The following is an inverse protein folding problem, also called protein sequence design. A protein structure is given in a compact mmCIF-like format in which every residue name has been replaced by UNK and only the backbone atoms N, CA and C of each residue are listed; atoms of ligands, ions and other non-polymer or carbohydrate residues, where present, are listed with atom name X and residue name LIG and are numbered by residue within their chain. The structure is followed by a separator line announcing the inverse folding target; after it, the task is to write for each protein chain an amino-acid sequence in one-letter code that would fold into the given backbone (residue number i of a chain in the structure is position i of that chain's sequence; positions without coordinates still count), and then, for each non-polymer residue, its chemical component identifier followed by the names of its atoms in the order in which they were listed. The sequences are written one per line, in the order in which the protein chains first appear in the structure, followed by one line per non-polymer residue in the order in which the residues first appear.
data_IF_904287804384
#
_entry.id   IF_904287804384
#
_cell.length_a   1.000
_cell.length_b   1.000
_cell.length_c   1.000
_cell.angle_alpha   90.00
_cell.angle_beta   90.00
_cell.angle_gamma   90.00
#
_symmetry.space_group_name_H-M   'P 1'
#
loop_
_entity.id
_entity.type
_entity.pdbx_description
1 polymer ?
#
# COMPACT_ATOMS: atom_id res chain seq x y z
N UNK A 1 3.30 20.41 -26.01
CA UNK A 1 3.89 18.78 -25.93
C UNK A 1 3.89 18.75 -24.00
N UNK A 2 3.02 17.65 -24.06
CA UNK A 2 2.37 17.06 -22.44
C UNK A 2 3.48 15.88 -22.62
N UNK A 3 4.43 16.41 -21.35
CA UNK A 3 5.50 15.04 -21.11
C UNK A 3 4.70 14.14 -20.18
N UNK A 4 3.70 13.79 -20.72
CA UNK A 4 2.68 12.85 -19.21
C UNK A 4 3.82 11.83 -19.19
N UNK A 5 4.25 11.10 -17.78
CA UNK A 5 4.84 10.31 -17.66
C UNK A 5 3.84 9.05 -17.90
N UNK A 6 4.65 7.85 -18.84
CA UNK A 6 3.95 6.90 -18.90
C UNK A 6 3.88 6.16 -17.74
N UNK A 7 2.70 6.31 -16.96
CA UNK A 7 2.57 5.82 -15.56
C UNK A 7 2.65 3.96 -15.83
N UNK A 8 3.50 3.25 -14.70
CA UNK A 8 3.81 1.69 -14.40
C UNK A 8 2.67 1.44 -13.93
N UNK A 9 2.30 0.30 -14.52
CA UNK A 9 1.09 -0.40 -13.32
C UNK A 9 1.97 -0.55 -12.41
N UNK A 10 0.49 -0.24 -11.44
CA UNK A 10 0.56 -0.08 -9.84
C UNK A 10 -0.50 -1.16 -9.14
N UNK A 11 0.43 -1.86 -8.36
CA UNK A 11 -0.59 -3.12 -7.35
C UNK A 11 -0.01 -2.84 -6.34
N UNK A 12 -0.96 -2.16 -5.46
CA UNK A 12 -1.24 -2.31 -3.95
C UNK A 12 -2.12 -3.32 -3.22
N UNK A 13 -1.08 -3.88 -2.19
CA UNK A 13 -1.76 -4.60 -1.24
C UNK A 13 -2.35 -3.85 0.23
N UNK A 14 -3.73 -3.93 0.70
CA UNK A 14 -4.09 -3.17 2.06
C UNK A 14 -4.59 -4.26 3.10
N UNK A 15 -4.71 -4.09 4.28
CA UNK A 15 -4.88 -5.06 5.14
C UNK A 15 -4.11 -4.70 6.45
N UNK A 16 -4.40 -5.36 7.42
CA UNK A 16 -3.87 -4.92 8.69
C UNK A 16 -2.42 -5.84 8.78
N UNK A 17 -1.58 -5.61 9.82
CA UNK A 17 0.10 -6.03 9.87
C UNK A 17 -0.38 -7.22 10.44
N UNK A 18 0.43 -8.41 9.77
CA UNK A 18 0.65 -9.55 10.08
C UNK A 18 -0.30 -10.20 9.05
N UNK A 19 -0.79 -10.29 8.43
CA UNK A 19 -1.48 -10.80 7.42
C UNK A 19 -0.69 -11.07 6.22
N UNK A 20 0.59 -11.38 6.23
CA UNK A 20 0.96 -11.83 4.79
C UNK A 20 1.63 -10.80 3.32
N UNK A 21 1.49 -9.53 3.68
CA UNK A 21 1.66 -8.56 2.38
C UNK A 21 2.96 -8.55 1.91
N UNK A 22 3.75 -8.05 2.90
CA UNK A 22 5.11 -8.20 2.12
C UNK A 22 5.95 -9.29 1.45
N UNK A 23 5.10 -10.13 2.57
CA UNK A 23 5.71 -11.57 1.87
C UNK A 23 5.02 -11.95 0.52
N UNK A 24 4.08 -11.64 -0.04
CA UNK A 24 3.29 -11.95 -0.87
C UNK A 24 3.95 -10.73 -1.76
N UNK A 25 3.75 -9.31 -1.69
CA UNK A 25 4.74 -8.90 -2.96
C UNK A 25 6.21 -8.85 -3.35
N UNK A 26 6.51 -9.40 -2.13
CA UNK A 26 8.21 -10.19 -2.21
C UNK A 26 7.98 -11.22 -3.70
N UNK A 27 6.76 -12.64 -3.19
CA UNK A 27 7.22 -12.79 -4.56
C UNK A 27 6.76 -12.68 -5.92
N UNK A 28 5.41 -11.66 -5.94
CA UNK A 28 5.19 -10.63 -7.11
C UNK A 28 6.48 -10.38 -7.68
N UNK A 29 7.29 -9.79 -6.90
CA UNK A 29 8.27 -9.16 -7.31
C UNK A 29 9.38 -9.92 -7.92
N UNK A 30 9.55 -10.92 -7.14
CA UNK A 30 10.86 -12.48 -7.78
C UNK A 30 9.96 -12.63 -8.94
N UNK A 31 9.13 -13.04 -9.12
CA UNK A 31 8.44 -13.59 -10.30
C UNK A 31 9.00 -12.59 -11.65
N UNK A 32 8.48 -11.45 -11.17
CA UNK A 32 8.52 -10.41 -12.52
C UNK A 32 9.64 -9.88 -13.12
N UNK A 33 10.82 -9.91 -11.84
CA UNK A 33 12.34 -10.26 -11.99
C UNK A 33 12.74 -11.12 -12.80
N UNK A 34 12.22 -12.65 -12.74
CA UNK A 34 12.37 -13.66 -13.25
C UNK A 34 11.76 -13.40 -15.06
N UNK A 35 10.68 -12.55 -14.93
CA UNK A 35 10.22 -12.09 -16.59
C UNK A 35 10.99 -10.95 -17.15
N UNK A 36 12.00 -10.47 -16.70
CA UNK A 36 13.18 -9.91 -16.85
C UNK A 36 11.94 -8.19 -16.85
N UNK A 37 11.24 -8.03 -15.96
CA UNK A 37 10.09 -6.90 -15.83
C UNK A 37 10.78 -6.12 -14.84
N UNK A 38 10.88 -4.63 -14.86
CA UNK A 38 11.67 -3.61 -14.20
C UNK A 38 10.61 -3.09 -13.11
N UNK A 39 10.69 -3.94 -11.54
CA UNK A 39 10.04 -3.91 -10.44
C UNK A 39 10.23 -2.88 -9.26
N UNK A 40 9.93 -1.66 -8.95
CA UNK A 40 10.41 -1.05 -7.82
C UNK A 40 8.93 -1.51 -6.92
N UNK A 41 9.68 -1.75 -5.37
CA UNK A 41 8.83 -1.88 -3.80
C UNK A 41 8.42 -1.01 -3.45
N UNK A 42 7.57 -0.31 -3.09
CA UNK A 42 7.32 1.12 -1.64
C UNK A 42 6.68 0.15 -0.61
N UNK A 43 7.95 0.44 0.33
CA UNK A 43 7.83 -0.72 1.32
C UNK A 43 6.70 0.00 2.45
N UNK A 44 5.87 -0.54 3.15
CA UNK A 44 5.54 0.08 4.32
C UNK A 44 6.38 1.04 5.44
N UNK A 45 5.76 2.26 5.63
CA UNK A 45 6.80 3.30 6.52
C UNK A 45 6.47 3.37 7.35
N UNK A 46 5.59 2.41 8.44
CA UNK A 46 5.50 2.39 9.54
C UNK A 46 6.98 2.43 10.48
N UNK A 47 7.70 1.56 9.93
CA UNK A 47 9.39 1.83 10.42
C UNK A 47 9.80 3.41 10.33
N UNK A 48 10.21 3.70 9.46
CA UNK A 48 10.43 4.86 9.21
C UNK A 48 10.06 6.30 10.01
N UNK A 49 8.30 6.30 10.07
CA UNK A 49 7.96 6.77 10.92
C UNK A 49 8.30 6.75 12.24
N UNK A 50 8.55 6.13 12.90
CA UNK A 50 9.12 5.61 14.21
C UNK A 50 10.87 6.20 14.35
N UNK A 51 11.28 5.98 12.95
CA UNK A 51 12.69 6.78 13.27
C UNK A 51 12.91 7.64 13.31
N UNK A 52 12.09 8.36 12.64
CA UNK A 52 11.54 10.31 12.84
C UNK A 52 10.40 10.76 14.30
N UNK A 53 10.55 9.54 15.24
CA UNK A 53 9.52 10.30 16.42
C UNK A 53 8.38 10.21 15.80
N UNK A 54 7.58 9.61 14.74
CA UNK A 54 5.91 9.95 15.11
C UNK A 54 5.63 8.39 15.52
N UNK A 55 4.67 8.59 15.80
CA UNK A 55 3.95 7.64 16.85
C UNK A 55 2.79 7.02 15.43
N UNK A 56 2.66 5.47 15.78
CA UNK A 56 2.39 4.72 15.12
C UNK A 56 1.18 3.47 15.66
N UNK A 57 0.20 2.92 15.40
CA UNK A 57 -0.56 1.88 16.00
C UNK A 57 -1.59 2.56 16.89
N UNK A 58 -1.48 2.07 17.58
CA UNK A 58 -3.03 2.90 18.91
C UNK A 58 -2.42 4.53 19.07
N UNK A 59 -1.40 4.52 18.96
CA UNK A 59 -0.92 6.15 19.36
C UNK A 59 -0.46 6.80 17.87
N UNK A 60 -1.27 6.18 16.19
CA UNK A 60 -1.30 7.63 15.17
C UNK A 60 -1.54 9.13 15.88
N UNK A 61 -1.33 9.41 14.86
CA UNK A 61 -1.91 10.87 15.07
C UNK A 61 -1.82 11.39 13.93
N UNK A 62 -2.60 12.68 13.60
CA UNK A 62 -2.87 13.24 12.13
C UNK A 62 -1.35 13.56 11.63
N UNK A 63 -0.59 14.02 12.35
CA UNK A 63 0.79 14.64 12.13
C UNK A 63 1.57 12.85 11.32
N UNK A 64 1.33 11.93 12.30
CA UNK A 64 2.01 10.90 11.58
C UNK A 64 1.60 10.14 10.70
N UNK A 65 0.09 10.50 10.24
CA UNK A 65 -0.60 10.07 9.48
C UNK A 65 -0.76 10.37 7.76
N UNK A 66 -0.03 12.02 8.16
CA UNK A 66 -0.32 12.82 6.98
C UNK A 66 1.22 12.48 6.38
N UNK A 67 2.22 12.95 7.25
CA UNK A 67 4.07 12.37 6.79
C UNK A 67 3.94 11.16 6.16
N UNK A 68 3.11 9.82 6.51
CA UNK A 68 3.17 8.79 6.15
C UNK A 68 2.45 8.77 4.79
N UNK A 69 1.36 9.53 4.30
CA UNK A 69 0.38 9.77 3.05
C UNK A 69 1.43 10.34 2.05
N UNK A 70 1.84 11.60 2.76
CA UNK A 70 2.59 12.29 1.87
C UNK A 70 3.99 11.72 1.37
N UNK A 71 5.08 10.51 2.07
CA UNK A 71 5.83 10.05 1.98
C UNK A 71 5.59 9.17 0.64
N UNK A 72 4.31 8.17 1.08
CA UNK A 72 4.07 7.05 0.38
C UNK A 72 4.12 7.75 -0.86
N UNK A 73 3.15 8.63 -1.15
CA UNK A 73 2.95 9.34 -2.39
C UNK A 73 4.20 9.96 -3.51
N UNK A 74 5.42 10.41 -2.23
CA UNK A 74 6.53 10.71 -2.76
C UNK A 74 7.57 9.61 -3.40
N UNK A 75 7.24 8.56 -2.83
CA UNK A 75 8.27 7.62 -3.04
C UNK A 75 7.58 6.64 -4.27
N UNK A 76 6.28 6.58 -4.69
CA UNK A 76 5.45 6.42 -5.83
C UNK A 76 6.43 7.03 -6.60
N UNK A 77 5.43 8.21 -7.14
CA UNK A 77 5.83 8.86 -8.26
C UNK A 77 7.39 9.16 -8.49
N UNK A 78 8.37 8.74 -7.28
CA UNK A 78 9.74 8.59 -7.54
C UNK A 78 10.16 7.49 -8.67
N UNK A 79 9.17 6.28 -7.95
CA UNK A 79 9.36 4.74 -8.35
C UNK A 79 8.88 4.74 -10.02
N UNK A 80 8.07 5.68 -10.10
CA UNK A 80 7.26 5.51 -12.08
C UNK A 80 8.50 6.57 -12.81
N UNK A 81 9.20 6.88 -12.45
CA UNK A 81 10.38 7.63 -13.34
C UNK A 81 11.48 6.19 -13.55
N UNK A 82 11.29 5.29 -13.06
CA UNK A 82 12.46 3.95 -13.02
C UNK A 82 11.85 2.71 -13.57
N UNK A 83 10.68 2.36 -12.93
CA UNK A 83 10.13 1.22 -12.92
C UNK A 83 8.62 0.93 -14.09
N UNK A 84 8.84 -0.44 -14.49
CA UNK A 84 7.11 -0.70 -15.33
C UNK A 84 6.15 -0.70 -14.54
N UNK A 85 6.17 -1.20 -13.42
CA UNK A 85 5.86 -1.78 -12.16
C UNK A 85 5.81 -1.42 -10.64
N UNK A 86 4.88 -0.64 -10.17
CA UNK A 86 5.40 -0.42 -8.74
C UNK A 86 4.40 -1.40 -8.28
N UNK A 87 5.37 -1.85 -6.83
CA UNK A 87 4.30 -3.04 -5.93
C UNK A 87 4.63 -2.34 -4.41
N UNK A 88 3.22 -1.54 -4.26
CA UNK A 88 2.64 -0.86 -2.93
C UNK A 88 2.70 -1.69 -1.47
N UNK A 89 3.24 -1.98 -1.11
CA UNK A 89 3.03 -2.39 0.66
C UNK A 89 1.88 -1.47 1.68
N UNK A 90 0.99 -1.64 1.73
CA UNK A 90 0.05 -0.56 2.16
C UNK A 90 0.11 1.03 1.25
N UNK A 91 -1.39 0.84 0.60
CA UNK A 91 -1.76 1.78 0.12
C UNK A 91 -1.80 3.50 0.91
N UNK A 92 -2.01 4.12 0.63
CA UNK A 92 -1.58 5.27 1.05
C UNK A 92 -3.41 5.68 1.99
N UNK A 93 -4.41 5.08 1.51
CA UNK A 93 -5.26 5.36 2.51
C UNK A 93 -5.55 4.08 3.54
N UNK A 94 -4.71 3.61 3.77
CA UNK A 94 -4.15 2.13 4.93
C UNK A 94 -4.04 3.36 5.83
N UNK A 95 -2.83 4.46 6.00
CA UNK A 95 -2.66 5.19 7.13
C UNK A 95 -4.13 5.97 7.72
N UNK A 96 -4.68 7.05 7.12
CA UNK A 96 -6.38 6.92 7.23
C UNK A 96 -6.71 6.26 8.10
N UNK A 97 -6.90 4.91 7.44
CA UNK A 97 -8.06 3.88 8.37
C UNK A 97 -7.23 3.49 9.85
N UNK A 98 -5.75 3.68 9.79
CA UNK A 98 -4.42 3.26 10.69
C UNK A 98 -5.32 4.31 12.12
N UNK A 99 -5.47 5.87 11.63
CA UNK A 99 -5.20 6.73 12.56
C UNK A 99 -6.96 7.09 12.85
N UNK A 100 -7.67 6.81 12.13
CA UNK A 100 -9.54 5.99 12.60
C UNK A 100 -9.37 5.35 13.64
N UNK A 101 -8.63 3.96 13.35
CA UNK A 101 -8.59 3.37 14.29
C UNK A 101 -7.94 3.40 16.15
N UNK A 102 -6.80 4.43 15.58
CA UNK A 102 -6.40 4.39 16.80
C UNK A 102 -7.36 6.04 17.41
N UNK A 103 -7.80 6.56 16.96
CA UNK A 103 -8.76 7.91 17.87
C UNK A 103 -9.85 6.52 18.40
N UNK A 104 -10.78 5.80 17.93
CA UNK A 104 -11.53 4.69 18.38
C UNK A 104 -11.08 3.83 19.64
N UNK A 105 -9.59 3.34 19.57
CA UNK A 105 -9.18 2.84 20.43
C UNK A 105 -8.87 3.72 21.76
N UNK A 106 -8.21 5.09 21.56
CA UNK A 106 -8.54 5.70 22.79
C UNK A 106 -9.63 6.28 23.07
N UNK A 107 -10.62 6.27 22.48
CA UNK A 107 -12.01 6.84 22.79
C UNK A 107 -12.04 9.04 22.13
N UNK A 108 -11.05 8.58 21.35
CA UNK A 108 -11.11 10.30 20.48
C UNK A 108 -11.89 10.39 19.55
N UNK A 109 -12.04 11.68 19.69
CA UNK A 109 -13.36 12.22 18.40
C UNK A 109 -12.60 12.58 17.45
N UNK A 110 -12.71 12.37 16.38
CA UNK A 110 -11.88 12.94 14.82
C UNK A 110 -12.22 14.34 14.72
N UNK A 111 -11.45 15.15 14.51
CA UNK A 111 -11.72 16.16 14.07
C UNK A 111 -12.20 16.41 12.70
N UNK A 112 -12.80 16.52 11.79
CA UNK A 112 -13.49 16.34 10.62
C UNK A 112 -12.50 17.42 9.54
N UNK A 113 -11.85 18.40 10.06
CA UNK A 113 -11.32 18.95 8.90
C UNK A 113 -10.42 18.18 8.57
N UNK A 114 -9.38 17.50 9.56
CA UNK A 114 -8.17 16.89 9.05
C UNK A 114 -8.58 15.56 8.88
N UNK A 115 -9.69 14.94 9.02
CA UNK A 115 -10.09 13.82 8.49
C UNK A 115 -10.43 14.06 7.11
N UNK A 116 -11.22 15.02 6.56
CA UNK A 116 -11.20 15.86 5.11
C UNK A 116 -10.38 16.03 3.84
N UNK A 117 -9.30 16.24 5.44
CA UNK A 117 -7.84 16.51 4.69
C UNK A 117 -7.08 15.64 4.31
N UNK A 118 -7.08 14.26 4.96
CA UNK A 118 -6.69 12.57 4.97
C UNK A 118 -6.92 12.27 3.57
N UNK A 119 -8.44 12.08 3.56
CA UNK A 119 -9.62 11.74 2.59
C UNK A 119 -9.04 12.33 1.34
N UNK A 120 -9.23 13.55 1.28
CA UNK A 120 -8.62 14.06 0.13
C UNK A 120 -7.35 13.53 -0.87
N UNK A 121 -6.32 13.47 0.25
CA UNK A 121 -5.25 13.34 -0.43
C UNK A 121 -5.23 12.12 -0.59
N UNK A 122 -6.02 11.11 0.27
CA UNK A 122 -6.16 9.87 -0.40
C UNK A 122 -6.90 9.36 -1.32
N UNK A 123 -8.35 9.56 -1.49
CA UNK A 123 -9.22 9.75 -2.52
C UNK A 123 -8.72 9.94 -3.48
N UNK A 124 -7.40 11.30 -4.21
CA UNK A 124 -7.22 11.52 -5.16
C UNK A 124 -5.88 10.51 -5.75
N UNK A 125 -5.15 10.17 -4.64
CA UNK A 125 -3.84 8.99 -5.18
C UNK A 125 -4.14 7.93 -5.52
N UNK A 126 -5.17 7.54 -4.64
CA UNK A 126 -5.56 5.99 -4.79
C UNK A 126 -6.06 5.38 -6.35
N UNK A 127 -6.32 6.38 -7.25
CA UNK A 127 -6.60 6.58 -8.85
C UNK A 127 -5.84 6.05 -9.44
N UNK A 128 -4.16 5.91 -8.74
CA UNK A 128 -3.25 5.61 -9.55
C UNK A 128 -3.14 3.66 -9.35
N UNK A 129 -3.57 3.38 -8.34
CA UNK A 129 -3.83 1.79 -8.27
C UNK A 129 -4.29 1.36 -9.88
N UNK A 130 -3.59 0.66 -10.09
CA UNK A 130 -4.49 -0.28 -11.25
C UNK A 130 -5.08 -1.61 -10.41
N UNK A 131 -4.89 -2.48 -9.70
CA UNK A 131 -4.51 -3.15 -8.65
C UNK A 131 -5.04 -3.06 -7.24
N UNK A 132 -6.17 -3.29 -6.57
CA UNK A 132 -5.43 -3.50 -4.82
C UNK A 132 -5.82 -4.44 -4.46
N UNK A 133 -5.49 -5.17 -3.63
CA UNK A 133 -5.69 -6.61 -2.81
C UNK A 133 -5.67 -6.42 -1.95
N UNK A 134 -7.06 -7.10 -0.80
CA UNK A 134 -7.26 -6.65 0.46
C UNK A 134 -7.08 -8.15 0.78
N UNK A 135 -5.82 -7.89 1.89
CA UNK A 135 -5.79 -9.49 2.96
C UNK A 135 -6.91 -10.00 3.75
N UNK A 136 -7.02 -10.79 3.62
CA UNK A 136 -8.12 -11.01 5.18
C UNK A 136 -7.23 -11.77 6.07
N UNK A 137 -8.19 -10.82 7.59
CA UNK A 137 -7.31 -11.02 8.60
C UNK A 137 -7.81 -12.52 9.07
N UNK A 138 -7.12 -13.56 9.48
CA UNK A 138 -7.25 -15.03 9.93
C UNK A 138 -6.62 -14.84 11.49
N UNK A 139 -7.59 -14.93 12.25
CA UNK A 139 -6.84 -14.97 13.91
C UNK A 139 -6.09 -15.82 14.19
N UNK A 140 -6.23 -17.49 13.35
CA UNK A 140 -5.21 -18.41 13.47
C UNK A 140 -3.73 -18.16 13.31
N UNK A 141 -3.46 -17.11 12.30
CA UNK A 141 -1.96 -16.51 12.01
C UNK A 141 -1.57 -15.58 13.38
N UNK A 142 -0.33 -16.44 14.23
CA UNK A 142 -0.24 -15.24 15.30
C UNK A 142 0.30 -14.39 14.72
N UNK A 143 0.28 -13.14 15.67
CA UNK A 143 1.24 -11.64 15.15
C UNK A 143 2.88 -12.19 15.58
N UNK A 144 3.34 -11.39 14.28
CA UNK A 144 4.92 -11.26 13.77
C UNK A 144 5.54 -10.61 14.99
N UNK A 145 5.88 -10.99 16.48
CA UNK A 145 6.50 -10.43 17.35
C UNK A 145 7.92 -9.73 17.13
N UNK A 146 8.49 -10.31 15.95
CA UNK A 146 10.06 -9.89 15.61
C UNK A 146 10.11 -8.46 15.17
N UNK A 147 8.69 -8.00 14.99
CA UNK A 147 8.65 -6.66 14.41
C UNK A 147 8.07 -5.87 15.73
N UNK A 148 8.62 -4.49 15.92
CA UNK A 148 8.41 -3.38 17.55
C UNK A 148 6.93 -3.08 16.89
N UNK A 149 5.71 -3.84 16.51
CA UNK A 149 4.75 -3.29 16.38
C UNK A 149 4.21 -4.09 17.70
N UNK A 150 3.18 -3.09 17.80
CA UNK A 150 1.84 -3.34 19.12
C UNK A 150 1.40 -4.96 19.22
N UNK A 151 1.33 -5.56 20.04
CA UNK A 151 0.88 -7.19 19.92
C UNK A 151 -0.54 -6.86 20.24
N UNK A 152 -1.28 -5.68 20.62
CA UNK A 152 -2.65 -5.53 20.69
C UNK A 152 -3.59 -6.15 20.03
N UNK A 153 -4.16 -7.33 19.89
CA UNK A 153 -4.94 -7.82 18.82
C UNK A 153 -6.64 -7.43 18.92
N UNK A 154 -7.10 -6.84 19.66
CA UNK A 154 -8.28 -5.28 19.76
C UNK A 154 -7.84 -4.57 19.14
N UNK A 155 -6.53 -4.10 18.74
CA UNK A 155 -6.42 -2.62 17.93
C UNK A 155 -6.37 -3.04 16.44
N UNK A 156 -5.64 -4.26 16.63
CA UNK A 156 -5.82 -5.51 15.25
C UNK A 156 -6.83 -5.52 14.32
N UNK A 157 -7.62 -5.69 15.39
CA UNK A 157 -9.40 -6.37 14.42
C UNK A 157 -10.02 -4.65 14.41
N UNK A 158 -9.29 -3.77 15.20
CA UNK A 158 -10.30 -2.42 14.87
C UNK A 158 -9.65 -1.98 13.15
N UNK A 159 -8.31 -1.45 13.59
CA UNK A 159 -7.84 -1.55 11.94
C UNK A 159 -7.85 -2.45 11.19
N UNK A 160 -8.29 -3.59 11.20
CA UNK A 160 -9.04 -4.34 10.02
C UNK A 160 -10.20 -3.80 9.66
N UNK A 161 -11.15 -3.46 10.46
CA UNK A 161 -12.21 -3.06 10.37
C UNK A 161 -12.55 -1.35 9.69
N UNK A 162 -11.39 -0.66 10.45
CA UNK A 162 -11.01 0.64 9.79
C UNK A 162 -11.04 0.49 7.88
N UNK A 163 -9.45 -0.41 7.97
CA UNK A 163 -9.59 -0.63 6.21
C UNK A 163 -10.70 -0.90 5.76
N UNK A 164 -11.40 -2.02 6.26
CA UNK A 164 -12.70 -2.02 5.48
C UNK A 164 -13.29 -0.41 5.24
N UNK A 165 -13.77 -0.28 5.97
CA UNK A 165 -14.71 1.20 6.01
C UNK A 165 -14.08 2.14 4.94
N UNK A 166 -12.78 2.42 5.15
CA UNK A 166 -12.05 3.71 4.56
C UNK A 166 -12.12 3.08 2.95
N UNK A 167 -11.83 1.80 2.43
CA UNK A 167 -12.07 1.55 1.30
C UNK A 167 -13.39 1.69 0.46
N UNK A 168 -14.39 1.46 1.40
CA UNK A 168 -15.65 1.72 0.81
C UNK A 168 -16.05 2.76 0.86
N UNK A 169 -15.60 3.74 1.77
CA UNK A 169 -16.29 5.26 1.80
C UNK A 169 -15.02 5.75 0.58
N UNK A 170 -14.05 5.63 0.62
CA UNK A 170 -13.65 6.03 -0.53
C UNK A 170 -13.71 5.88 -1.93
N UNK A 171 -14.88 4.58 -2.05
CA UNK A 171 -14.56 3.91 -3.30
C UNK A 171 -14.06 3.19 -4.20
N UNK A 172 -12.65 2.83 -3.64
CA UNK A 172 -11.51 1.67 -3.97
C UNK A 172 -12.02 0.55 -3.90
N UNK A 173 -12.38 -0.08 -5.08
CA UNK A 173 -12.13 -1.49 -5.70
C UNK A 173 -11.33 -2.24 -5.27
N UNK A 174 -11.33 -3.05 -4.42
CA UNK A 174 -10.43 -4.27 -4.29
C UNK A 174 -10.84 -5.85 -4.36
N UNK A 175 -9.87 -6.82 -4.46
CA UNK A 175 -10.18 -8.11 -4.33
C UNK A 175 -9.61 -8.06 -3.21
N UNK A 176 -10.16 -9.83 -2.83
CA UNK A 176 -10.16 -10.24 -1.68
C UNK A 176 -8.47 -11.15 -1.66
N UNK A 177 -7.06 -11.25 -1.18
CA UNK A 177 -6.52 -12.07 -0.75
C UNK A 177 -6.15 -12.96 0.93
N UNK A 178 -6.81 -14.32 0.46
CA UNK A 178 -7.35 -14.94 1.47
C UNK A 178 -5.81 -15.73 1.84
N UNK A 179 -5.19 -15.93 3.44
CA UNK A 179 -4.06 -16.42 3.37
C UNK A 179 -3.55 -17.55 2.91
N UNK A 180 -4.74 -18.80 2.39
CA UNK A 180 -4.76 -19.81 2.45
C UNK A 180 -4.75 -19.43 0.26
N UNK A 181 -4.56 -18.54 0.05
CA UNK A 181 -4.90 -17.89 -1.61
C UNK A 181 -3.93 -17.67 -2.65
N UNK A 182 -2.31 -17.26 -1.93
CA UNK A 182 -1.36 -16.61 -2.01
C UNK A 182 -0.88 -17.23 -3.30
N UNK A 183 -1.05 -18.78 -3.83
CA UNK A 183 -0.31 -19.20 -4.98
C UNK A 183 -1.53 -19.13 -6.55
N UNK A 184 -2.46 -19.07 -6.25
CA UNK A 184 -3.45 -18.80 -7.29
C UNK A 184 -3.33 -17.48 -7.27
N UNK A 185 -3.23 -16.43 -5.86
CA UNK A 185 -3.48 -14.58 -6.49
C UNK A 185 -2.04 -14.27 -7.12
N UNK A 186 -1.18 -14.73 -6.47
CA UNK A 186 0.18 -14.99 -7.42
C UNK A 186 0.44 -15.06 -8.52
N UNK A 187 -0.28 -16.07 -9.68
CA UNK A 187 -0.24 -16.49 -10.90
C UNK A 187 -1.57 -15.36 -11.52
N UNK A 188 -2.90 -15.01 -10.82
CA UNK A 188 -3.97 -13.91 -11.26
C UNK A 188 -3.51 -12.39 -11.29
N UNK A 189 -2.31 -12.53 -10.21
CA UNK A 189 -1.89 -10.83 -10.23
C UNK A 189 -0.63 -10.57 -11.59
N UNK A 190 0.13 -11.50 -11.87
CA UNK A 190 1.18 -11.24 -12.75
C UNK A 190 0.61 -11.59 -13.81
N UNK A 191 0.05 -12.43 -14.25
CA UNK A 191 -0.99 -12.27 -15.74
C UNK A 191 -1.42 -11.03 -15.79
N UNK A 192 -2.26 -10.33 -14.61
CA UNK A 192 -3.05 -8.93 -14.57
C UNK A 192 -1.73 -8.17 -15.04
N UNK A 193 -0.64 -8.21 -14.38
CA UNK A 193 1.03 -7.04 -15.04
C UNK A 193 0.74 -7.40 -16.17
N UNK A 194 0.93 -8.33 -16.79
CA UNK A 194 1.50 -8.44 -18.06
C UNK A 194 0.66 -8.14 -18.82
N UNK A 195 -0.32 -8.44 -18.88
CA UNK A 195 -1.52 -7.94 -19.76
C UNK A 195 -1.77 -6.10 -19.42
N UNK A 196 -1.75 -5.64 -18.38
CA UNK A 196 -1.49 -4.35 -18.30
C UNK A 196 0.17 -3.80 -19.18
N UNK A 197 0.92 -4.43 -19.09
CA UNK A 197 2.52 -4.28 -20.01
C UNK A 197 2.23 -4.34 -21.39
N UNK A 198 1.35 -5.36 -21.78
CA UNK A 198 1.04 -5.71 -23.22
C UNK A 198 0.61 -4.17 -23.42
N UNK A 199 -0.79 -3.70 -22.93
CA UNK A 199 -1.19 -2.64 -23.55
C UNK A 199 -0.33 -1.10 -23.45
N UNK A 200 0.86 -0.78 -22.48
CA UNK A 200 1.36 0.29 -22.72
C UNK A 200 2.68 0.28 -23.59
N UNK A 201 2.62 1.40 -23.97
CA UNK A 201 4.01 1.53 -24.99
C UNK A 201 5.06 1.50 -23.92
N UNK A 202 6.06 0.33 -24.42
CA UNK A 202 7.38 0.15 -24.36
C UNK A 202 8.24 1.52 -23.55
N UNK A 203 8.49 2.01 -22.73
CA UNK A 203 9.36 2.50 -22.41
C UNK A 203 10.79 2.04 -22.77
N UNK A 204 11.01 3.81 -24.47
CA UNK A 204 12.55 2.91 -24.73
C UNK A 204 13.60 3.62 -23.75
N UNK A 205 14.62 2.53 -23.64
CA UNK A 205 15.48 2.63 -22.57
C UNK A 205 16.29 3.69 -23.45
N UNK A 206 16.89 4.57 -23.55
CA UNK A 206 17.20 5.68 -23.61
C UNK A 206 18.82 5.46 -23.30
N UNK A 207 19.33 4.20 -23.42
CA UNK A 207 20.81 4.28 -23.84
C UNK A 207 21.79 4.64 -24.77
N UNK A 208 21.34 6.31 -24.58
CA UNK A 208 22.72 6.69 -25.49
C UNK A 208 22.73 8.39 -25.21
N UNK A 209 23.52 8.61 -23.37
CA UNK A 209 23.85 9.79 -23.51
C UNK A 209 25.32 9.75 -22.66
N UNK A 210 26.70 8.70 -23.62
CA UNK A 210 27.63 9.34 -23.19
C UNK A 210 28.18 9.30 -24.38
N UNK A 211 28.69 10.72 -24.42
CA UNK A 211 29.56 11.22 -25.66
C UNK A 211 30.13 12.71 -24.76
#
# INVERSE_FOLDING_TARGET
MSTDFVRPVTVAVTGTHSTGKSTFLRQVAEQLHRDRVEVAVVADLGAEALEHGLPILQDHTWASTLWIVSRGMSLEVQAWTRADVVLVDRPVADALAYYEAALEFRGEQPDPVSIEQLEQLAARHTRHYDLVLRTVLDPRIPLDLSKPRGADPQFRSLADRHIAKVLERLGIGHELLPSDGHDRALAEVTAFIHGGLDVWPTRTTTADHKA
#
